data_IF_198328377187
#
_entry.id   IF_198328377187
#
_cell.length_a   1.000
_cell.length_b   1.000
_cell.length_c   1.000
_cell.angle_alpha   90.00
_cell.angle_beta   90.00
_cell.angle_gamma   90.00
#
_symmetry.space_group_name_H-M   'P 1'
#
loop_
_entity.id
_entity.type
_entity.pdbx_description
1 polymer ?
#
# COMPACT_ATOMS: atom_id res chain seq x y z
N UNK A 1 -2.09 13.15 34.14
CA UNK A 1 -1.46 12.76 34.70
C UNK A 1 -0.48 11.12 33.98
N UNK A 2 1.47 11.39 34.47
CA UNK A 2 1.54 10.38 33.90
C UNK A 2 2.23 9.63 34.55
N UNK A 3 1.81 8.12 34.29
CA UNK A 3 1.88 6.80 35.38
C UNK A 3 3.03 6.80 36.16
N UNK A 4 4.30 7.29 35.84
CA UNK A 4 5.72 7.41 36.27
C UNK A 4 6.18 8.54 36.65
N UNK A 5 5.31 9.68 37.12
CA UNK A 5 5.45 10.61 37.62
C UNK A 5 5.44 11.00 39.02
N UNK A 6 6.62 11.13 40.07
CA UNK A 6 7.21 11.11 41.19
C UNK A 6 7.70 12.83 41.61
N UNK A 7 6.55 13.54 42.03
CA UNK A 7 6.73 15.20 42.89
C UNK A 7 7.86 15.52 42.02
N UNK A 8 8.23 16.20 41.05
CA UNK A 8 8.80 17.10 40.44
C UNK A 8 8.22 17.37 39.05
N UNK A 9 8.18 19.01 39.52
CA UNK A 9 7.78 20.04 37.77
C UNK A 9 8.30 19.21 36.54
N UNK A 10 7.85 18.88 35.61
CA UNK A 10 8.34 18.40 34.34
C UNK A 10 8.58 19.89 33.55
N UNK A 11 9.78 19.85 33.12
CA UNK A 11 9.76 21.35 32.01
C UNK A 11 9.15 20.35 30.64
N UNK A 12 8.13 21.96 30.44
CA UNK A 12 7.39 22.01 29.76
C UNK A 12 8.01 21.44 28.00
N UNK A 13 9.34 22.44 28.09
CA UNK A 13 9.88 22.40 26.56
C UNK A 13 10.65 20.96 26.56
N UNK A 14 11.06 20.00 27.85
CA UNK A 14 11.86 18.88 27.59
C UNK A 14 9.97 17.93 26.92
N UNK A 15 9.23 18.23 27.61
CA UNK A 15 7.59 16.99 27.64
C UNK A 15 7.58 17.26 26.21
N UNK A 16 7.25 19.04 25.89
CA UNK A 16 7.15 19.09 24.14
C UNK A 16 8.13 18.03 23.37
N UNK A 17 9.64 18.54 23.35
CA UNK A 17 10.34 17.48 22.19
C UNK A 17 10.23 16.27 22.58
N UNK A 18 10.12 15.43 23.91
CA UNK A 18 10.07 14.07 23.81
C UNK A 18 8.86 13.63 23.34
N UNK A 19 7.27 14.19 23.71
CA UNK A 19 6.63 13.80 22.85
C UNK A 19 6.30 13.99 21.69
N UNK A 20 6.73 15.19 21.09
CA UNK A 20 6.65 15.70 19.68
C UNK A 20 5.19 15.57 18.91
N UNK A 21 5.30 15.03 17.85
CA UNK A 21 3.97 14.60 17.29
C UNK A 21 2.86 13.24 17.47
N UNK A 22 3.93 12.80 18.73
CA UNK A 22 3.09 11.27 19.00
C UNK A 22 1.97 11.26 19.46
N UNK A 23 0.89 12.44 19.98
CA UNK A 23 0.16 12.14 20.35
C UNK A 23 -1.22 12.43 18.83
N UNK A 24 -0.58 13.29 18.03
CA UNK A 24 -1.42 13.22 16.71
C UNK A 24 -1.37 11.80 16.09
N UNK A 25 0.00 11.05 15.83
CA UNK A 25 0.27 9.52 15.52
C UNK A 25 -0.45 8.58 16.11
N UNK A 26 -0.24 9.25 17.32
CA UNK A 26 -1.62 7.96 18.21
C UNK A 26 -2.98 8.05 18.09
N UNK A 27 -3.68 8.61 17.07
CA UNK A 27 -4.91 8.86 16.55
C UNK A 27 -5.25 7.91 15.61
N UNK A 28 -4.50 7.37 15.03
CA UNK A 28 -4.36 6.77 13.90
C UNK A 28 -4.38 5.10 14.48
N UNK A 29 -3.96 4.77 15.73
CA UNK A 29 -4.09 3.72 16.65
C UNK A 29 -5.11 3.61 17.09
N UNK A 30 -5.67 4.53 17.89
CA UNK A 30 -6.95 4.70 19.29
C UNK A 30 -7.77 3.38 18.80
N UNK A 31 -8.31 3.31 17.54
CA UNK A 31 -9.36 2.22 17.57
C UNK A 31 -8.56 0.74 17.98
N UNK A 32 -7.43 0.64 17.49
CA UNK A 32 -6.36 -0.64 17.46
C UNK A 32 -6.04 -1.13 18.76
N UNK A 33 -5.73 0.11 19.89
CA UNK A 33 -5.60 0.06 20.93
C UNK A 33 -6.65 -0.84 22.06
N UNK A 34 -8.00 -0.06 21.65
CA UNK A 34 -9.59 -0.34 21.98
C UNK A 34 -9.32 -2.25 22.21
N UNK A 35 -9.38 -2.26 20.77
CA UNK A 35 -9.50 -3.70 19.95
C UNK A 35 -8.47 -5.03 20.68
N UNK A 36 -7.31 -4.21 20.56
CA UNK A 36 -5.93 -5.12 21.71
C UNK A 36 -6.49 -5.14 23.56
N UNK A 37 -6.63 -3.93 24.05
CA UNK A 37 -7.36 -3.92 24.87
C UNK A 37 -8.81 -4.92 25.57
N UNK A 38 -9.66 -5.13 24.48
CA UNK A 38 -10.24 -6.22 24.55
C UNK A 38 -10.32 -6.90 24.74
N UNK A 39 -9.19 -7.95 23.93
CA UNK A 39 -8.47 -8.83 23.80
C UNK A 39 -7.75 -9.46 25.18
N UNK A 40 -6.76 -8.57 25.54
CA UNK A 40 -5.75 -8.73 26.64
C UNK A 40 -6.97 -8.46 28.08
N UNK A 41 -7.85 -8.23 28.18
CA UNK A 41 -8.97 -7.83 29.11
C UNK A 41 -9.47 -9.47 29.40
N UNK A 42 -9.99 -9.59 28.27
CA UNK A 42 -10.83 -10.96 28.28
C UNK A 42 -9.55 -11.95 28.56
N UNK A 43 -8.46 -12.34 28.13
CA UNK A 43 -7.32 -13.63 28.62
C UNK A 43 -6.91 -12.84 30.04
N UNK A 44 -7.23 -11.70 30.89
CA UNK A 44 -7.06 -11.70 32.19
C UNK A 44 -7.83 -12.24 33.03
N UNK A 45 -9.33 -12.02 32.47
CA UNK A 45 -10.60 -13.08 33.29
C UNK A 45 -9.84 -14.35 33.17
N UNK A 46 -9.55 -15.37 31.83
CA UNK A 46 -9.55 -16.47 31.84
C UNK A 46 -8.35 -16.99 32.86
N UNK A 47 -7.67 -16.18 33.38
CA UNK A 47 -6.29 -16.45 34.00
C UNK A 47 -6.76 -16.18 35.33
N UNK A 48 -7.97 -15.69 36.21
CA UNK A 48 -8.36 -14.90 37.33
C UNK A 48 -7.85 -13.46 37.80
N UNK A 49 -7.26 -12.51 36.71
CA UNK A 49 -7.07 -11.52 37.59
C UNK A 49 -8.21 -10.07 37.11
N UNK A 50 -9.14 -10.97 36.29
CA UNK A 50 -10.71 -10.01 36.40
C UNK A 50 -11.21 -11.30 37.19
N UNK A 51 -12.75 -10.81 37.52
CA UNK A 51 -13.77 -11.07 37.93
C UNK A 51 -14.77 -11.12 36.39
N UNK A 52 -15.81 -11.85 36.36
CA UNK A 52 -16.28 -12.37 35.04
C UNK A 52 -17.45 -10.63 34.81
N UNK A 53 -17.91 -9.86 36.13
CA UNK A 53 -18.76 -8.89 36.17
C UNK A 53 -17.75 -7.44 35.65
N UNK A 54 -16.55 -7.52 36.19
CA UNK A 54 -15.62 -6.57 36.11
C UNK A 54 -15.20 -6.61 34.05
N UNK A 55 -14.86 -7.90 33.77
CA UNK A 55 -14.82 -7.93 32.11
C UNK A 55 -16.06 -7.42 31.58
N UNK A 56 -17.14 -7.76 32.15
CA UNK A 56 -18.32 -7.21 31.31
C UNK A 56 -18.58 -5.63 31.20
N UNK A 57 -18.51 -4.86 32.04
CA UNK A 57 -18.66 -3.65 32.44
C UNK A 57 -17.32 -3.01 31.39
N UNK A 58 -16.12 -3.50 31.71
CA UNK A 58 -14.48 -3.08 30.89
C UNK A 58 -15.10 -3.27 29.38
N UNK A 59 -15.74 -4.14 29.32
CA UNK A 59 -15.92 -4.16 27.58
C UNK A 59 -16.94 -3.44 27.05
N UNK A 60 -18.22 -3.42 27.75
CA UNK A 60 -19.05 -2.19 27.40
C UNK A 60 -18.28 -0.56 27.30
N UNK A 61 -17.65 -0.67 28.34
CA UNK A 61 -17.16 1.02 27.91
C UNK A 61 -15.90 0.85 27.13
N UNK A 62 -14.99 -0.12 26.93
CA UNK A 62 -14.23 -0.41 25.91
C UNK A 62 -15.14 -0.14 24.66
N UNK A 63 -15.93 -0.87 24.56
CA UNK A 63 -17.21 -0.45 23.07
C UNK A 63 -17.75 0.84 22.77
N UNK A 64 -17.96 1.66 23.95
CA UNK A 64 -17.98 3.13 23.78
C UNK A 64 -16.78 4.00 23.45
N UNK A 65 -15.77 3.64 23.93
CA UNK A 65 -14.81 4.42 23.64
C UNK A 65 -14.17 3.71 21.85
N UNK A 66 -14.59 2.88 21.79
CA UNK A 66 -14.48 2.43 20.15
C UNK A 66 -15.47 3.42 19.41
N UNK A 67 -16.28 3.12 19.63
CA UNK A 67 -17.56 3.96 18.80
C UNK A 67 -17.03 5.68 18.71
N UNK A 68 -16.56 6.02 19.65
CA UNK A 68 -16.08 7.31 19.75
C UNK A 68 -14.71 7.62 18.54
N UNK A 69 -13.59 6.48 19.08
CA UNK A 69 -12.61 6.33 17.48
C UNK A 69 -13.07 6.36 16.04
N UNK A 70 -14.20 5.36 15.91
CA UNK A 70 -15.24 5.43 14.52
C UNK A 70 -15.77 6.93 13.73
N UNK A 71 -16.16 7.37 14.73
CA UNK A 71 -16.51 8.62 14.86
C UNK A 71 -15.92 10.20 14.47
N UNK A 72 -14.44 9.93 14.79
CA UNK A 72 -13.68 10.76 15.27
C UNK A 72 -13.76 11.79 16.26
N UNK A 73 -14.03 11.15 16.97
CA UNK A 73 -14.60 12.57 18.26
C UNK A 73 -13.64 12.10 19.85
N UNK A 74 -12.83 10.77 19.13
CA UNK A 74 -11.79 10.30 20.39
C UNK A 74 -10.53 11.60 20.42
N UNK A 75 -10.60 11.60 21.54
CA UNK A 75 -9.26 12.68 21.40
C UNK A 75 -7.96 11.97 22.60
N UNK A 76 -6.61 12.45 22.90
CA UNK A 76 -6.01 12.64 23.80
C UNK A 76 -5.46 13.96 23.87
N UNK A 77 -5.96 14.03 25.79
CA UNK A 77 -6.25 15.20 26.44
C UNK A 77 -4.57 15.74 26.21
N UNK A 78 -4.33 16.99 26.38
CA UNK A 78 -3.08 17.52 26.80
C UNK A 78 -2.15 17.33 27.56
N UNK A 79 -2.63 16.93 28.65
CA UNK A 79 -1.90 16.77 29.84
C UNK A 79 -1.62 14.67 29.82
N UNK A 80 -2.33 13.98 28.89
CA UNK A 80 -2.15 12.55 28.71
C UNK A 80 -0.92 12.65 28.05
N UNK A 81 0.00 11.71 27.99
CA UNK A 81 1.15 10.97 27.10
C UNK A 81 0.76 10.39 25.79
N UNK A 82 0.12 9.95 25.78
CA UNK A 82 -0.09 8.45 24.75
C UNK A 82 -1.62 7.93 24.64
N UNK A 83 -2.18 7.40 23.32
CA UNK A 83 -3.31 7.14 23.51
C UNK A 83 -3.42 5.83 24.74
N UNK A 84 -2.46 5.10 25.13
CA UNK A 84 -2.75 3.93 26.39
C UNK A 84 -2.94 4.52 27.17
N UNK A 85 -2.51 5.85 27.70
CA UNK A 85 -2.83 6.04 29.18
C UNK A 85 -4.55 6.95 28.98
N UNK A 86 -4.76 7.49 27.62
CA UNK A 86 -5.98 8.13 27.47
C UNK A 86 -6.98 7.42 27.76
N UNK A 87 -6.98 6.14 26.85
CA UNK A 87 -8.07 4.60 27.50
C UNK A 87 -8.36 4.39 28.79
N UNK A 88 -7.35 4.36 29.73
CA UNK A 88 -6.98 3.54 30.84
C UNK A 88 -7.40 5.03 31.46
N UNK A 89 -7.05 6.19 31.23
CA UNK A 89 -7.45 6.94 32.07
C UNK A 89 -9.26 7.39 31.77
N UNK A 90 -9.69 7.21 30.52
CA UNK A 90 -11.02 7.16 30.31
C UNK A 90 -11.87 5.76 31.04
N UNK A 91 -11.67 5.02 31.06
CA UNK A 91 -12.03 3.86 31.82
C UNK A 91 -11.78 4.19 33.54
N UNK A 92 -10.75 4.73 33.94
CA UNK A 92 -10.54 5.19 35.24
C UNK A 92 -11.79 6.19 35.73
N UNK A 93 -11.72 7.04 34.90
CA UNK A 93 -13.36 8.24 35.34
C UNK A 93 -14.15 7.64 35.08
N UNK A 94 -14.55 6.16 34.78
CA UNK A 94 -16.12 5.78 34.32
C UNK A 94 -16.15 4.28 35.55
N UNK A 95 -15.56 3.80 35.83
CA UNK A 95 -15.17 2.43 36.62
C UNK A 95 -14.17 2.49 37.66
N UNK A 96 -13.55 3.89 38.11
CA UNK A 96 -12.92 3.59 39.15
C UNK A 96 -11.75 2.48 39.32
N UNK A 97 -11.23 2.33 40.11
CA UNK A 97 -10.37 1.54 40.17
C UNK A 97 -10.10 0.35 39.60
N UNK A 98 -11.35 -0.83 39.04
CA UNK A 98 -11.79 -1.46 38.12
C UNK A 98 -11.24 -1.08 36.55
N UNK A 99 -10.58 0.20 36.57
CA UNK A 99 -9.95 1.19 35.01
C UNK A 99 -8.86 0.63 35.06
N UNK A 100 -7.99 0.49 36.55
CA UNK A 100 -6.68 0.98 36.40
C UNK A 100 -6.30 -0.84 35.79
N UNK A 101 -6.95 -2.07 36.25
CA UNK A 101 -6.91 -3.42 36.11
C UNK A 101 -5.98 -3.89 34.70
N UNK A 102 -6.69 -2.81 33.81
CA UNK A 102 -6.41 -3.29 32.25
C UNK A 102 -4.52 -2.85 31.68
N UNK A 103 -4.28 -2.49 33.26
CA UNK A 103 -2.93 -2.62 32.59
C UNK A 103 -1.77 -3.91 33.19
N UNK A 104 -2.45 -4.90 33.99
CA UNK A 104 -2.10 -5.72 34.45
C UNK A 104 -1.33 -6.48 32.86
N UNK A 105 -0.06 -6.60 33.65
CA UNK A 105 0.77 -7.66 32.77
C UNK A 105 0.94 -7.67 31.20
N UNK A 106 0.92 -6.21 31.07
CA UNK A 106 1.46 -5.79 30.02
C UNK A 106 2.16 -4.39 29.90
N UNK A 107 2.72 -4.02 28.97
CA UNK A 107 3.72 -2.83 29.04
C UNK A 107 3.23 -1.68 27.50
N UNK A 108 2.95 -0.48 27.82
CA UNK A 108 3.15 0.11 26.68
C UNK A 108 3.73 -0.57 25.40
N UNK A 109 5.15 -1.08 26.02
CA UNK A 109 5.78 -1.38 24.65
C UNK A 109 5.07 -2.71 23.93
N UNK A 110 4.02 -3.09 24.26
CA UNK A 110 3.78 -4.52 23.60
C UNK A 110 2.26 -3.97 23.17
N UNK A 111 1.82 -3.36 24.28
CA UNK A 111 0.04 -2.32 23.43
C UNK A 111 1.06 -1.49 22.34
N UNK A 112 1.99 -0.58 22.21
CA UNK A 112 2.09 -0.07 20.62
C UNK A 112 2.58 -0.81 19.52
N UNK A 113 3.05 -1.82 20.03
CA UNK A 113 3.59 -3.17 18.75
C UNK A 113 2.22 -3.98 18.48
N UNK A 114 1.52 -4.15 19.16
CA UNK A 114 -0.10 -4.78 18.64
C UNK A 114 -0.98 -3.72 17.94
N UNK A 115 -0.96 -2.65 18.38
CA UNK A 115 -1.75 -1.33 17.97
C UNK A 115 -1.41 -1.08 16.38
N UNK A 116 -0.09 -0.92 16.33
CA UNK A 116 0.74 -0.71 15.05
C UNK A 116 0.61 -2.11 13.65
N UNK A 117 0.62 -3.62 14.82
CA UNK A 117 -0.02 -4.74 13.48
C UNK A 117 -0.82 -4.65 13.28
N UNK A 118 -1.87 -4.11 14.08
CA UNK A 118 -3.65 -4.82 13.93
C UNK A 118 -4.08 -3.51 12.77
N UNK A 119 -3.52 -1.69 13.02
CA UNK A 119 -3.46 -0.77 12.17
C UNK A 119 -2.98 -1.23 11.08
N UNK A 120 -1.51 -1.63 10.37
CA UNK A 120 -1.15 -1.91 9.69
C UNK A 120 -1.97 -3.20 9.06
N UNK A 121 -2.40 -4.30 9.02
CA UNK A 121 -2.93 -5.27 8.52
C UNK A 121 -4.57 -4.74 7.87
N UNK A 122 -4.65 -4.16 8.31
CA UNK A 122 -6.17 -2.94 7.92
C UNK A 122 -5.80 -2.12 6.79
N UNK A 123 -4.77 -1.84 7.04
CA UNK A 123 -4.46 -1.01 5.56
C UNK A 123 -4.04 -1.64 4.33
N UNK A 124 -3.21 -2.47 4.96
CA UNK A 124 -2.46 -3.88 3.77
C UNK A 124 -3.96 -4.65 3.22
N UNK A 125 -5.14 -4.74 3.58
CA UNK A 125 -6.03 -4.86 3.57
C UNK A 125 -6.59 -3.94 2.31
N UNK A 126 -6.75 -2.76 2.92
CA UNK A 126 -7.33 -1.57 2.01
C UNK A 126 -6.60 -1.02 0.63
N UNK A 127 -5.17 -1.52 0.77
CA UNK A 127 -4.27 -0.97 -0.44
C UNK A 127 -4.75 -2.53 -1.26
N UNK A 128 -4.36 -3.64 -0.61
CA UNK A 128 -4.79 -4.47 -1.59
C UNK A 128 -6.18 -4.42 -2.51
N UNK A 129 -7.04 -3.99 -1.86
CA UNK A 129 -8.11 -3.42 -2.33
C UNK A 129 -8.34 -2.54 -3.44
N UNK A 130 -7.92 -1.76 -2.95
CA UNK A 130 -6.93 -0.72 -4.15
C UNK A 130 -6.07 -0.97 -5.31
N UNK A 131 -5.52 -1.55 -4.66
CA UNK A 131 -4.69 -2.74 -5.75
C UNK A 131 -5.48 -2.94 -7.28
N UNK A 132 -6.05 -4.08 -6.30
CA UNK A 132 -6.89 -5.08 -7.32
C UNK A 132 -8.41 -3.90 -8.00
N UNK A 133 -8.47 -3.03 -7.43
CA UNK A 133 -9.48 -2.18 -8.57
C UNK A 133 -8.65 -1.54 -9.30
N UNK A 134 -7.45 -0.70 -8.99
CA UNK A 134 -6.64 -0.17 -10.37
C UNK A 134 -6.26 -1.38 -11.64
N UNK A 135 -5.85 -2.58 -11.04
CA UNK A 135 -5.94 -4.20 -11.79
C UNK A 135 -7.21 -4.24 -12.55
N UNK A 136 -8.21 -4.30 -12.22
CA UNK A 136 -9.21 -4.43 -13.05
C UNK A 136 -9.85 -3.64 -14.13
N UNK A 137 -9.53 -2.41 -13.95
CA UNK A 137 -9.95 -1.16 -14.98
C UNK A 137 -8.42 -1.43 -15.70
N UNK A 138 -7.16 -1.51 -15.58
CA UNK A 138 -6.07 -1.85 -16.55
C UNK A 138 -6.39 -2.99 -17.18
N UNK A 139 -7.45 -4.00 -17.11
CA UNK A 139 -7.02 -4.85 -18.01
C UNK A 139 -8.45 -5.01 -18.78
N UNK A 140 -9.72 -4.09 -18.22
CA UNK A 140 -10.58 -3.82 -19.04
C UNK A 140 -10.47 -3.15 -20.46
N UNK A 141 -9.39 -1.65 -19.91
CA UNK A 141 -8.63 -0.89 -20.66
C UNK A 141 -7.55 -1.71 -21.85
N UNK A 142 -7.19 -2.75 -21.27
CA UNK A 142 -6.14 -3.88 -22.15
C UNK A 142 -7.25 -4.51 -22.92
N UNK A 143 -8.25 -5.04 -22.76
CA UNK A 143 -9.57 -5.67 -23.41
C UNK A 143 -10.11 -5.33 -24.42
N UNK A 144 -10.30 -3.57 -23.80
CA UNK A 144 -10.98 -2.94 -25.06
C UNK A 144 -10.19 -3.00 -25.91
N UNK A 145 -8.59 -2.00 -26.06
CA UNK A 145 -8.05 -1.88 -27.31
C UNK A 145 -6.90 -2.71 -27.35
N UNK A 146 -7.13 -4.32 -27.47
CA UNK A 146 -6.42 -5.40 -27.41
C UNK A 146 -6.14 -4.91 -29.02
N UNK A 147 -6.78 -4.65 -29.76
CA UNK A 147 -6.55 -4.76 -31.33
C UNK A 147 -6.29 -3.16 -31.63
N UNK A 148 -6.03 -2.13 -30.96
CA UNK A 148 -5.53 -0.53 -31.38
C UNK A 148 -4.05 -0.43 -31.45
N UNK A 149 -3.34 -0.51 -32.55
CA UNK A 149 -2.08 -0.32 -32.21
C UNK A 149 -1.32 0.84 -32.13
N UNK A 150 -0.24 0.97 -31.42
CA UNK A 150 0.43 2.12 -31.07
C UNK A 150 2.22 2.31 -31.57
N UNK A 151 2.95 2.95 -31.59
CA UNK A 151 4.56 2.91 -31.73
C UNK A 151 5.23 2.50 -30.63
N UNK A 152 5.54 1.67 -30.46
CA UNK A 152 6.92 0.87 -29.34
C UNK A 152 7.63 2.18 -29.39
N UNK A 153 8.58 2.31 -28.35
CA UNK A 153 9.67 3.03 -28.62
C UNK A 153 10.94 2.19 -27.49
N UNK A 154 12.33 2.09 -28.41
CA UNK A 154 13.18 1.83 -27.35
C UNK A 154 14.54 2.94 -27.73
N UNK A 155 15.02 3.56 -26.12
CA UNK A 155 15.99 4.20 -26.57
C UNK A 155 15.13 6.13 -26.74
N UNK A 156 13.85 5.95 -26.37
CA UNK A 156 13.06 7.10 -26.97
C UNK A 156 12.64 7.64 -28.32
N UNK A 157 13.38 6.57 -29.27
CA UNK A 157 13.36 6.39 -30.60
C UNK A 157 12.18 5.41 -30.95
N UNK A 158 11.37 5.47 -32.01
CA UNK A 158 10.45 4.95 -32.90
C UNK A 158 11.01 3.57 -33.51
N UNK A 159 10.78 2.33 -32.91
CA UNK A 159 11.16 0.91 -32.64
C UNK A 159 10.04 0.56 -33.72
N UNK A 160 9.23 -0.62 -32.90
CA UNK A 160 8.23 -1.98 -33.37
C UNK A 160 6.65 -1.65 -33.04
N UNK A 161 5.99 -2.17 -33.88
CA UNK A 161 4.62 -1.99 -33.12
C UNK A 161 4.17 -2.49 -32.20
N UNK A 162 3.80 -2.15 -31.16
CA UNK A 162 3.16 -2.37 -29.93
C UNK A 162 1.49 -2.36 -29.59
N UNK A 163 0.52 -2.10 -28.90
CA UNK A 163 -0.69 -1.80 -28.75
C UNK A 163 -1.41 -1.19 -27.61
N UNK A 164 -2.24 -0.70 -27.56
CA UNK A 164 -2.46 0.02 -26.24
C UNK A 164 -3.13 -1.01 -25.08
N UNK A 165 -3.44 -2.17 -25.59
CA UNK A 165 -3.77 -3.49 -24.84
C UNK A 165 -2.64 -3.80 -24.25
N UNK A 166 -1.90 -4.11 -24.94
CA UNK A 166 0.04 -4.62 -24.05
C UNK A 166 0.33 -3.32 -23.15
N UNK A 167 0.19 -2.24 -23.61
CA UNK A 167 0.98 -1.13 -22.66
C UNK A 167 -0.61 -0.75 -21.46
N UNK A 168 -1.53 -1.24 -21.36
CA UNK A 168 -2.26 -1.59 -20.49
C UNK A 168 -2.09 -2.73 -19.67
N UNK A 169 -2.15 -3.99 -20.25
CA UNK A 169 -1.87 -4.72 -19.85
C UNK A 169 -0.48 -5.01 -18.56
N UNK A 170 0.69 -4.60 -19.48
CA UNK A 170 2.20 -4.58 -19.15
C UNK A 170 2.07 -3.46 -17.63
N UNK A 171 1.07 -2.74 -17.15
CA UNK A 171 1.12 -2.26 -15.50
C UNK A 171 0.06 -3.07 -14.64
N UNK A 172 -0.92 -4.19 -15.28
CA UNK A 172 -1.71 -5.03 -14.75
C UNK A 172 -0.59 -6.18 -14.38
N UNK A 173 -0.11 -6.53 -15.10
CA UNK A 173 0.68 -8.02 -14.71
C UNK A 173 2.09 -7.34 -13.95
N UNK A 174 2.52 -6.22 -13.95
CA UNK A 174 3.54 -5.66 -12.84
C UNK A 174 2.51 -5.47 -11.66
N UNK A 175 1.39 -5.04 -11.59
CA UNK A 175 0.31 -5.02 -9.84
C UNK A 175 0.99 -6.41 -9.56
N UNK A 176 0.61 -7.46 -10.23
CA UNK A 176 1.02 -8.69 -9.41
C UNK A 176 2.19 -9.25 -8.53
N UNK A 177 3.12 -8.60 -9.24
CA UNK A 177 4.36 -8.95 -8.67
C UNK A 177 4.42 -8.27 -7.82
N UNK A 178 3.95 -6.60 -7.14
CA UNK A 178 3.62 -5.40 -6.11
C UNK A 178 2.87 -6.10 -4.99
N UNK A 179 1.66 -7.07 -5.34
CA UNK A 179 1.04 -7.58 -4.84
C UNK A 179 1.07 -8.89 -3.92
N UNK A 180 2.24 -9.74 -4.86
CA UNK A 180 2.70 -10.66 -4.17
C UNK A 180 3.44 -10.29 -2.73
N UNK A 181 4.52 -9.42 -2.87
CA UNK A 181 5.37 -8.31 -2.06
C UNK A 181 4.76 -7.99 -1.20
N UNK A 182 3.23 -7.65 -1.42
CA UNK A 182 2.66 -6.91 -0.17
C UNK A 182 1.79 -7.99 0.80
N UNK A 183 1.57 -9.30 -0.08
CA UNK A 183 1.38 -10.37 0.71
C UNK A 183 1.73 -10.82 1.36
N UNK A 184 3.86 -11.18 1.39
CA UNK A 184 4.69 -11.26 1.91
C UNK A 184 4.60 -10.43 3.42
N UNK A 185 4.55 -9.29 3.00
CA UNK A 185 4.70 -7.86 4.04
C UNK A 185 3.98 -8.34 4.94
N UNK A 186 2.15 -8.65 4.53
CA UNK A 186 0.82 -8.98 5.65
C UNK A 186 1.62 -10.05 6.19
N UNK A 187 1.76 -11.02 5.73
CA UNK A 187 2.20 -12.75 6.40
C UNK A 187 3.01 -12.02 7.85
N UNK A 188 4.24 -11.46 7.31
CA UNK A 188 5.09 -10.70 8.00
C UNK A 188 4.55 -10.03 9.55
N UNK A 189 3.26 -9.42 9.26
CA UNK A 189 2.53 -8.38 9.65
C UNK A 189 2.04 -9.29 10.52
N UNK A 190 0.96 -10.17 9.96
CA UNK A 190 0.31 -10.91 10.95
C UNK A 190 0.03 -12.07 12.03
N UNK A 191 1.58 -11.60 12.72
CA UNK A 191 1.85 -11.80 14.31
C UNK A 191 1.64 -11.53 15.56
N UNK A 192 0.96 -11.80 16.40
CA UNK A 192 0.55 -11.39 17.76
C UNK A 192 1.67 -10.97 18.57
N UNK A 193 2.11 -9.55 19.13
CA UNK A 193 3.43 -9.40 19.84
C UNK A 193 3.04 -9.22 21.13
N UNK A 194 1.40 -9.53 21.60
CA UNK A 194 1.31 -9.53 22.78
C UNK A 194 1.15 -10.07 23.66
N UNK A 195 1.75 -9.46 25.26
CA UNK A 195 2.28 -10.49 25.89
C UNK A 195 3.70 -10.45 26.23
N UNK A 196 4.39 -10.06 25.43
CA UNK A 196 5.70 -9.78 25.62
C UNK A 196 6.10 -8.91 26.48
N UNK A 197 4.95 -8.35 27.15
CA UNK A 197 5.20 -7.24 27.91
C UNK A 197 6.55 -5.73 27.88
N UNK A 198 7.63 -5.91 28.35
CA UNK A 198 8.23 -4.55 28.02
C UNK A 198 9.49 -5.69 27.42
N UNK A 199 9.26 -6.26 26.97
CA UNK A 199 10.37 -7.38 25.80
C UNK A 199 10.96 -8.83 26.66
N UNK A 200 10.45 -9.10 27.85
CA UNK A 200 10.80 -10.56 28.74
C UNK A 200 10.01 -11.23 29.19
N UNK A 201 8.70 -10.51 28.86
CA UNK A 201 7.87 -11.61 29.08
C UNK A 201 6.94 -11.09 30.94
N UNK A 202 6.48 -12.04 31.42
CA UNK A 202 5.64 -11.50 32.57
C UNK A 202 5.96 -12.97 33.52
N UNK A 203 5.85 -12.19 34.95
CA UNK A 203 5.38 -13.47 35.74
C UNK A 203 3.29 -14.06 35.58
N UNK A 204 3.15 -13.59 35.26
CA UNK A 204 1.84 -13.49 35.19
C UNK A 204 1.88 -15.28 34.16
N UNK A 205 0.26 -15.73 34.51
CA UNK A 205 0.52 -16.95 33.28
C UNK A 205 -0.39 -16.39 32.42
N UNK A 206 0.04 -15.41 31.28
CA UNK A 206 -0.43 -14.91 30.36
C UNK A 206 -1.07 -16.04 29.36
N UNK A 207 -2.22 -15.91 28.78
CA UNK A 207 -2.69 -16.81 27.45
C UNK A 207 -2.17 -16.23 26.11
N UNK A 208 -1.08 -16.35 25.90
CA UNK A 208 -0.70 -15.71 24.29
C UNK A 208 -1.49 -16.24 23.44
N UNK A 209 -1.85 -17.59 23.00
CA UNK A 209 -2.60 -18.53 22.23
C UNK A 209 -4.30 -17.40 22.29
N UNK A 210 -4.61 -17.38 23.20
CA UNK A 210 -5.71 -16.53 23.77
C UNK A 210 -6.44 -15.49 23.21
N UNK A 211 -4.99 -14.49 23.03
CA UNK A 211 -4.91 -13.14 22.38
C UNK A 211 -4.60 -13.10 21.04
N UNK A 212 -3.74 -14.21 21.02
CA UNK A 212 -3.39 -14.46 18.87
C UNK A 212 -5.09 -14.74 18.18
N UNK A 213 -5.89 -15.82 19.00
CA UNK A 213 -7.25 -16.15 18.48
C UNK A 213 -8.41 -15.29 18.26
N UNK A 214 -8.00 -14.07 19.51
CA UNK A 214 -9.11 -13.18 19.94
C UNK A 214 -9.20 -12.47 18.63
N UNK A 215 -7.88 -11.92 18.55
CA UNK A 215 -7.36 -10.71 17.45
C UNK A 215 -7.18 -11.40 15.90
N UNK A 216 -7.34 -12.41 15.97
CA UNK A 216 -7.51 -12.14 14.62
C UNK A 216 -6.05 -12.70 13.92
N UNK A 217 -4.92 -12.89 14.49
CA UNK A 217 -3.52 -13.28 13.63
C UNK A 217 -3.54 -14.53 14.09
N UNK A 218 -2.66 -14.69 12.68
CA UNK A 218 -2.35 -16.44 12.27
C UNK A 218 -1.46 -16.96 13.34
N UNK A 219 -0.87 -16.28 13.75
CA UNK A 219 0.27 -16.75 14.69
C UNK A 219 0.48 -15.78 15.58
N UNK A 220 2.03 -15.93 16.80
CA UNK A 220 2.13 -15.12 17.09
C UNK A 220 4.11 -14.86 16.81
N UNK A 221 4.34 -13.96 17.75
CA UNK A 221 5.69 -13.96 17.62
C UNK A 221 6.45 -14.50 18.95
N UNK A 222 6.87 -15.90 19.36
CA UNK A 222 6.80 -16.63 20.03
C UNK A 222 8.00 -16.38 21.03
N UNK A 223 9.13 -15.22 20.40
CA UNK A 223 10.49 -14.87 21.34
C UNK A 223 10.42 -13.91 22.12
N UNK A 224 9.76 -13.86 22.85
CA UNK A 224 9.09 -12.36 23.21
C UNK A 224 9.94 -10.90 23.32
N UNK A 225 11.31 -11.69 23.35
CA UNK A 225 12.34 -10.63 22.56
C UNK A 225 12.58 -10.24 21.50
N UNK A 226 12.01 -10.92 20.40
CA UNK A 226 12.16 -10.89 19.15
C UNK A 226 10.91 -10.14 18.65
N UNK A 227 9.32 -10.15 19.78
CA UNK A 227 8.36 -8.65 19.29
C UNK A 227 8.49 -7.79 19.34
N UNK A 228 9.68 -6.98 20.17
CA UNK A 228 10.47 -6.07 20.75
C UNK A 228 11.47 -5.47 19.52
N UNK A 229 12.12 -6.50 19.15
CA UNK A 229 12.93 -6.76 18.11
C UNK A 229 12.26 -6.38 16.43
N UNK A 230 10.65 -6.93 16.33
CA UNK A 230 10.16 -6.61 15.25
C UNK A 230 10.03 -5.24 15.04
N UNK A 231 9.76 -4.30 16.07
CA UNK A 231 9.46 -2.70 15.49
C UNK A 231 10.79 -2.38 14.45
N UNK A 232 10.49 -1.26 14.12
CA UNK A 232 11.02 -1.02 13.17
C UNK A 232 11.48 -1.96 11.54
N UNK A 233 11.20 -3.10 12.25
CA UNK A 233 11.67 -4.10 11.02
C UNK A 233 10.62 -4.69 9.85
N UNK A 234 9.35 -4.75 10.89
CA UNK A 234 7.55 -4.65 10.38
C UNK A 234 7.52 -3.50 9.49
N UNK A 235 7.83 -2.16 9.93
CA UNK A 235 7.38 -0.76 9.17
C UNK A 235 8.46 -0.86 8.16
N UNK A 236 9.66 -0.80 7.85
CA UNK A 236 10.75 -1.10 7.00
C UNK A 236 10.19 -2.05 5.58
N UNK A 237 9.92 -3.39 6.66
CA UNK A 237 9.37 -4.27 5.13
C UNK A 237 7.84 -4.02 4.48
N UNK A 238 6.81 -3.45 5.38
CA UNK A 238 5.84 -2.93 4.98
C UNK A 238 6.40 -1.74 4.00
N UNK A 239 7.25 -1.06 4.56
CA UNK A 239 7.57 0.29 3.65
C UNK A 239 8.07 -0.07 2.47
N UNK A 240 8.61 -1.50 2.27
CA UNK A 240 9.18 -1.50 0.69
C UNK A 240 8.32 -2.03 0.12
N UNK A 241 6.72 -3.15 0.77
CA UNK A 241 5.56 -3.09 0.05
C UNK A 241 5.32 -2.09 -0.82
N UNK A 242 4.43 -0.70 -0.21
CA UNK A 242 4.63 0.19 -0.27
C UNK A 242 5.28 1.02 -1.83
N UNK A 243 6.74 0.82 -1.22
CA UNK A 243 7.75 1.81 -2.42
C UNK A 243 7.93 0.70 -3.54
N UNK A 244 7.37 -0.64 -3.65
CA UNK A 244 7.13 -1.02 -4.83
C UNK A 244 5.86 -0.72 -5.91
N UNK A 245 4.90 -0.76 -4.86
CA UNK A 245 3.48 -0.37 -5.73
C UNK A 245 3.89 0.96 -6.53
N UNK A 246 4.21 2.12 -5.49
CA UNK A 246 4.27 3.10 -5.71
C UNK A 246 5.46 3.35 -6.82
N UNK A 247 6.16 2.65 -7.03
CA UNK A 247 7.20 2.68 -8.32
C UNK A 247 6.49 2.00 -9.49
N UNK A 248 5.73 1.63 -9.19
CA UNK A 248 4.50 0.84 -10.62
C UNK A 248 3.69 2.15 -10.83
N UNK A 249 3.13 2.49 -10.44
CA UNK A 249 2.43 3.92 -10.12
C UNK A 249 3.21 5.12 -10.82
N UNK A 250 4.07 5.52 -10.36
CA UNK A 250 4.90 6.58 -11.15
C UNK A 250 5.54 6.42 -12.19
N UNK A 251 5.97 5.31 -12.41
CA UNK A 251 6.17 5.00 -14.14
C UNK A 251 4.90 5.07 -14.69
N UNK A 252 3.53 4.19 -14.34
CA UNK A 252 2.58 4.59 -15.19
C UNK A 252 2.16 5.73 -15.38
N UNK A 253 2.08 6.96 -14.36
CA UNK A 253 1.93 8.27 -14.48
C UNK A 253 2.97 9.26 -15.56
N UNK A 254 4.00 8.74 -15.33
CA UNK A 254 4.91 8.96 -16.13
C UNK A 254 4.80 8.90 -18.04
N UNK A 255 4.50 7.97 -17.82
CA UNK A 255 3.88 7.20 -19.36
C UNK A 255 2.92 8.31 -19.93
N UNK A 256 1.82 8.47 -18.71
CA UNK A 256 0.49 9.26 -19.03
C UNK A 256 1.04 10.34 -19.22
N UNK A 257 1.54 10.83 -18.70
CA UNK A 257 1.84 12.57 -18.79
C UNK A 257 2.92 12.61 -20.14
N UNK A 258 3.87 11.86 -20.54
CA UNK A 258 4.48 11.85 -21.95
C UNK A 258 3.61 11.12 -22.83
N UNK A 259 2.59 10.77 -23.07
CA UNK A 259 1.23 10.38 -24.36
C UNK A 259 0.37 11.00 -24.22
N UNK A 260 -0.09 11.85 -23.36
CA UNK A 260 -0.83 12.95 -23.31
C UNK A 260 -0.15 14.30 -23.80
N UNK A 261 1.38 14.21 -24.10
CA UNK A 261 1.85 15.49 -24.44
C UNK A 261 1.32 16.27 -26.22
N UNK A 262 1.47 17.12 -26.49
CA UNK A 262 1.34 17.44 -27.78
C UNK A 262 1.75 16.59 -28.83
N UNK A 263 2.99 16.50 -28.51
CA UNK A 263 4.00 15.85 -29.48
C UNK A 263 3.63 14.32 -29.82
N UNK A 264 3.10 13.45 -28.82
CA UNK A 264 3.12 12.08 -28.56
C UNK A 264 1.27 12.10 -28.97
N UNK A 265 0.54 12.67 -28.04
CA UNK A 265 -0.75 13.00 -28.73
C UNK A 265 -2.09 11.25 -28.58
N UNK A 266 -0.86 10.27 -27.86
CA UNK A 266 -1.44 8.82 -27.93
C UNK A 266 -2.71 8.80 -26.88
N UNK A 267 -2.86 9.37 -25.71
CA UNK A 267 -3.71 9.23 -24.95
C UNK A 267 -4.33 10.81 -24.82
N UNK A 268 -5.73 10.89 -24.56
CA UNK A 268 -6.41 12.07 -23.79
C UNK A 268 -6.79 11.92 -22.45
N UNK A 269 -6.44 12.74 -21.46
CA UNK A 269 -7.01 13.09 -20.28
C UNK A 269 -8.39 13.70 -20.11
N UNK A 270 -9.60 12.85 -18.98
CA UNK A 270 -10.90 13.71 -18.70
C UNK A 270 -10.23 15.26 -18.67
N UNK A 271 -11.61 15.99 -19.15
CA UNK A 271 -11.06 17.59 -18.42
C UNK A 271 -11.37 18.19 -17.79
N UNK A 272 -12.02 16.90 -16.51
CA UNK A 272 -11.64 17.36 -14.71
C UNK A 272 -10.68 16.74 -14.25
N UNK A 273 -9.68 16.17 -15.01
CA UNK A 273 -8.37 15.31 -14.78
C UNK A 273 -7.33 16.54 -15.41
N UNK A 274 -7.90 17.69 -15.81
CA UNK A 274 -6.52 18.24 -16.65
C UNK A 274 -6.92 19.96 -15.51
N UNK A 275 -5.69 20.54 -15.46
CA UNK A 275 -5.81 22.13 -15.35
C UNK A 275 -5.49 22.81 -16.66
N UNK A 276 -6.29 24.38 -16.42
CA UNK A 276 -5.95 24.90 -17.55
C UNK A 276 -4.77 26.39 -16.81
N UNK A 277 -4.14 26.94 -18.04
CA UNK A 277 -3.36 27.84 -17.99
C UNK A 277 -3.84 29.31 -17.68
N UNK A 278 -3.62 30.27 -16.69
CA UNK A 278 -4.33 31.62 -16.39
C UNK A 278 -3.87 32.57 -17.92
N UNK A 279 -2.74 32.49 -18.65
CA UNK A 279 -2.13 33.43 -19.84
C UNK A 279 -2.68 32.18 -20.99
N UNK A 280 -2.21 31.06 -21.61
CA UNK A 280 -2.46 30.32 -22.21
C UNK A 280 -3.84 29.16 -22.61
N UNK A 281 -4.89 29.78 -23.12
CA UNK A 281 -6.31 29.34 -23.05
C UNK A 281 -6.52 27.96 -23.93
N UNK A 282 -5.37 27.56 -24.54
CA UNK A 282 -5.08 26.04 -25.33
C UNK A 282 -4.64 25.07 -24.51
N UNK A 283 -3.98 25.51 -23.32
CA UNK A 283 -3.11 25.18 -22.45
C UNK A 283 -4.46 23.74 -21.51
N UNK A 284 -4.04 22.35 -21.30
CA UNK A 284 -4.56 21.42 -20.63
C UNK A 284 -3.05 20.35 -19.79
N UNK A 285 -3.07 20.92 -18.84
CA UNK A 285 -1.73 20.03 -17.80
C UNK A 285 -2.33 18.77 -17.22
N UNK A 286 -1.38 17.61 -17.04
CA UNK A 286 -1.92 16.37 -16.53
C UNK A 286 -1.30 16.61 -15.22
N UNK A 287 -1.62 17.51 -14.73
CA UNK A 287 -1.52 17.85 -12.72
C UNK A 287 -1.86 16.93 -11.84
N UNK A 288 -2.92 15.95 -12.39
CA UNK A 288 -2.95 14.88 -11.22
C UNK A 288 -1.61 13.61 -11.68
N UNK A 289 -1.32 13.60 -12.58
CA UNK A 289 -0.62 12.41 -13.23
C UNK A 289 1.08 12.70 -12.65
N UNK A 290 0.91 14.06 -12.84
CA UNK A 290 2.20 14.76 -12.12
C UNK A 290 2.41 14.86 -10.47
N UNK A 291 1.01 14.99 -10.18
CA UNK A 291 1.47 15.01 -8.56
C UNK A 291 1.19 13.59 -8.20
N UNK A 292 0.78 12.11 -8.78
CA UNK A 292 0.77 10.75 -8.77
C UNK A 292 1.97 10.37 -8.47
N UNK A 293 2.72 11.48 -9.72
CA UNK A 293 4.44 10.32 -9.72
C UNK A 293 4.75 11.07 -9.15
N UNK A 294 4.96 12.69 -8.51
CA UNK A 294 5.57 13.42 -7.31
C UNK A 294 5.19 12.16 -5.83
N UNK A 295 4.40 12.58 -5.68
CA UNK A 295 3.97 11.66 -4.54
C UNK A 295 4.25 10.46 -4.59
N UNK A 296 4.19 9.14 -5.55
CA UNK A 296 5.03 8.22 -5.85
C UNK A 296 6.14 7.86 -5.26
N UNK A 297 6.88 8.89 -6.10
CA UNK A 297 8.53 8.91 -6.01
C UNK A 297 8.87 9.18 -4.55
N UNK A 298 8.34 10.00 -3.94
CA UNK A 298 8.13 10.45 -2.46
C UNK A 298 8.46 8.76 -1.43
N UNK A 299 6.72 8.21 -1.72
CA UNK A 299 6.63 7.35 -0.87
C UNK A 299 7.98 6.06 -1.06
N UNK A 300 8.95 6.43 -2.20
CA UNK A 300 9.85 4.97 -2.45
C UNK A 300 10.71 5.24 -1.66
N UNK A 301 10.84 6.62 -1.04
CA UNK A 301 11.97 6.81 -0.37
C UNK A 301 11.69 6.12 1.48
N UNK A 302 10.43 5.49 1.88
CA UNK A 302 9.59 5.09 2.74
C UNK A 302 10.71 4.14 3.74
N UNK A 303 11.05 2.75 3.06
CA UNK A 303 11.98 2.22 3.83
C UNK A 303 13.43 2.48 4.04
N UNK A 304 13.60 3.57 3.21
CA UNK A 304 15.16 3.97 3.56
C UNK A 304 14.83 4.93 4.99
N UNK A 305 14.35 6.18 5.47
CA UNK A 305 13.77 6.81 6.33
C UNK A 305 13.38 5.83 7.29
N UNK A 306 12.95 4.91 7.58
CA UNK A 306 12.28 4.15 8.70
C UNK A 306 14.12 3.48 8.52
N UNK A 307 14.66 2.95 7.83
CA UNK A 307 16.36 2.53 7.96
C UNK A 307 17.15 3.23 9.01
N UNK A 308 17.34 4.05 8.89
CA UNK A 308 17.82 5.33 9.17
C UNK A 308 17.74 5.81 10.50
N UNK A 309 16.55 5.90 10.93
CA UNK A 309 15.61 6.01 12.58
C UNK A 309 16.11 4.69 13.34
N UNK A 310 16.03 3.25 12.30
CA UNK A 310 16.24 1.93 13.53
C UNK A 310 18.01 1.83 13.65
N UNK A 311 18.56 2.45 12.55
CA UNK A 311 20.19 2.19 12.89
C UNK A 311 20.86 2.23 13.82
N UNK A 312 21.77 1.53 14.64
CA UNK A 312 22.60 1.63 15.57
C UNK A 312 21.80 1.17 17.19
N UNK A 313 20.63 1.30 17.21
CA UNK A 313 19.84 0.38 18.25
C UNK A 313 19.99 -0.80 18.70
N UNK A 314 20.49 -1.52 20.13
CA UNK A 314 20.44 -2.29 20.58
C UNK A 314 19.29 -3.51 20.45
N UNK A 315 19.36 -4.50 21.32
CA UNK A 315 17.98 -5.30 21.48
C UNK A 315 17.54 -4.25 22.37
N UNK A 316 16.05 -4.74 22.71
CA UNK A 316 15.10 -3.71 23.25
C UNK A 316 14.54 -3.04 22.80
N UNK A 317 13.51 -2.12 23.66
CA UNK A 317 12.96 -0.92 23.56
C UNK A 317 13.64 0.74 23.25
N UNK A 318 13.37 1.24 22.43
CA UNK A 318 14.07 2.66 22.20
C UNK A 318 13.34 3.93 21.58
N UNK A 319 13.42 5.05 22.63
CA UNK A 319 12.32 5.85 22.18
C UNK A 319 12.80 6.57 20.59
N UNK A 320 13.32 5.99 20.72
CA UNK A 320 14.09 6.13 18.72
C UNK A 320 12.65 5.79 17.87
N UNK A 321 12.25 4.83 17.85
CA UNK A 321 11.32 4.55 17.52
C UNK A 321 9.93 4.60 17.08
N UNK A 322 9.60 5.69 18.23
CA UNK A 322 8.40 6.61 18.18
C UNK A 322 8.63 7.53 17.07
N UNK A 323 9.59 8.19 16.41
CA UNK A 323 9.32 8.49 15.42
C UNK A 323 8.95 8.38 14.00
N UNK A 324 9.26 6.89 13.98
CA UNK A 324 8.68 6.12 13.19
C UNK A 324 7.14 6.53 12.86
N UNK A 325 6.45 6.29 13.30
CA UNK A 325 4.94 6.77 13.45
C UNK A 325 4.73 7.97 12.38
N UNK A 326 5.75 8.62 12.05
CA UNK A 326 5.62 10.52 11.72
C UNK A 326 5.64 10.05 10.09
N UNK A 327 6.42 8.91 9.49
CA UNK A 327 6.75 8.85 8.42
C UNK A 327 5.96 7.40 7.71
N UNK A 328 5.84 6.61 8.64
CA UNK A 328 4.75 5.47 8.29
C UNK A 328 3.84 5.46 8.10
N UNK A 329 2.94 6.19 9.30
CA UNK A 329 1.58 5.83 9.07
C UNK A 329 0.66 6.52 8.09
N UNK A 330 1.07 7.86 7.68
CA UNK A 330 0.39 8.95 6.82
C UNK A 330 0.47 8.13 5.43
N UNK A 331 1.44 7.31 5.42
CA UNK A 331 2.39 6.46 3.90
C UNK A 331 1.10 5.91 3.28
N UNK A 332 0.70 5.12 4.09
CA UNK A 332 -0.63 4.36 3.69
C UNK A 332 -1.66 4.87 3.22
N UNK A 333 -2.50 6.25 3.75
CA UNK A 333 -3.25 7.11 3.26
C UNK A 333 -2.74 7.88 1.96
N UNK A 334 -1.85 8.05 1.63
CA UNK A 334 -0.90 9.14 0.38
C UNK A 334 -1.00 8.51 -0.60
N UNK A 335 -0.47 6.67 -0.04
CA UNK A 335 -0.46 5.55 -1.35
C UNK A 335 -1.92 5.28 -2.07
N UNK A 336 -3.19 5.10 -0.79
CA UNK A 336 -4.26 4.59 -1.15
C UNK A 336 -4.97 5.97 -2.03
N UNK A 337 -5.10 7.25 -2.00
CA UNK A 337 -5.01 8.65 -2.58
C UNK A 337 -4.60 8.20 -4.00
N UNK A 338 -3.02 7.76 -4.24
CA UNK A 338 -2.89 7.99 -5.54
C UNK A 338 -3.47 6.48 -5.79
N UNK A 339 -3.85 5.55 -5.83
CA UNK A 339 -4.44 4.40 -6.53
C UNK A 339 -5.60 4.41 -6.72
N UNK A 340 -6.40 5.08 -5.96
CA UNK A 340 -8.29 6.09 -6.10
C UNK A 340 -8.41 6.74 -6.98
N UNK A 341 -7.10 7.86 -7.60
CA UNK A 341 -7.13 8.36 -8.40
C UNK A 341 -6.30 8.10 -10.13
N UNK A 342 -5.48 7.11 -9.73
CA UNK A 342 -5.12 6.49 -10.54
C UNK A 342 -6.24 5.62 -11.58
N UNK A 343 -6.52 4.80 -10.79
CA UNK A 343 -8.01 3.75 -11.22
C UNK A 343 -9.15 4.82 -11.95
N UNK A 344 -9.54 5.60 -11.11
CA UNK A 344 -10.54 7.29 -11.64
C UNK A 344 -9.99 7.42 -13.07
N UNK A 345 -9.25 7.82 -13.29
CA UNK A 345 -8.41 8.21 -14.57
C UNK A 345 -8.10 7.46 -15.55
N UNK A 346 -7.90 6.40 -14.96
CA UNK A 346 -7.70 4.94 -16.38
C UNK A 346 -9.07 4.94 -16.85
N UNK A 347 -10.01 4.53 -16.03
CA UNK A 347 -11.13 4.40 -16.55
C UNK A 347 -11.39 4.90 -17.45
N UNK A 348 -11.29 6.24 -17.07
CA UNK A 348 -11.98 7.58 -18.56
C UNK A 348 -11.02 7.69 -19.60
N UNK A 349 -9.68 7.17 -19.31
CA UNK A 349 -8.67 7.33 -20.67
C UNK A 349 -9.43 7.17 -21.87
N UNK A 350 -8.68 7.84 -22.57
CA UNK A 350 -9.13 8.11 -24.14
C UNK A 350 -8.00 7.61 -25.43
N UNK A 351 -8.04 6.87 -25.69
CA UNK A 351 -6.68 5.97 -26.73
C UNK A 351 -7.39 7.06 -28.25
N UNK A 352 -6.07 7.14 -28.93
CA UNK A 352 -6.03 8.02 -29.97
C UNK A 352 -6.12 6.61 -31.06
N UNK A 353 -6.66 5.90 -31.47
CA UNK A 353 -6.90 4.75 -32.18
C UNK A 353 -6.45 5.11 -34.08
N UNK A 354 -5.89 6.30 -34.23
CA UNK A 354 -5.29 7.32 -35.33
C UNK A 354 -4.01 7.52 -35.43
N UNK A 355 -3.77 7.02 -34.28
CA UNK A 355 -1.84 7.61 -34.55
C UNK A 355 -1.13 6.85 -35.43
N UNK A 356 -1.32 5.38 -35.82
CA UNK A 356 -0.60 5.18 -37.08
C UNK A 356 -0.94 5.24 -38.48
N UNK A 357 -2.31 6.31 -38.23
CA UNK A 357 -2.02 6.93 -39.77
C UNK A 357 -1.27 8.09 -40.37
N UNK A 358 -0.49 8.43 -39.51
CA UNK A 358 0.67 9.47 -39.63
C UNK A 358 2.07 8.51 -40.65
N UNK A 359 2.06 8.75 -41.40
CA UNK A 359 3.36 8.32 -42.53
C UNK A 359 4.56 8.42 -41.64
N UNK A 360 4.81 8.96 -40.78
CA UNK A 360 6.02 8.95 -40.07
C UNK A 360 6.07 7.73 -39.09
N UNK A 361 5.04 6.89 -38.65
CA UNK A 361 5.23 5.79 -38.43
C UNK A 361 5.23 4.37 -38.77
N UNK A 362 5.42 4.31 -40.26
CA UNK A 362 5.45 3.42 -41.31
C UNK A 362 6.92 2.60 -41.34
N UNK A 363 7.82 3.14 -40.67
CA UNK A 363 9.08 2.31 -40.32
C UNK A 363 8.95 1.45 -39.28
N UNK A 364 8.14 1.92 -38.43
CA UNK A 364 7.87 0.28 -37.13
C UNK A 364 7.42 -0.91 -37.83
N UNK A 365 6.87 -1.01 -38.79
CA UNK A 365 6.45 -2.33 -39.64
C UNK A 365 7.53 -3.20 -40.05
N UNK A 366 9.15 -2.17 -40.65
CA UNK A 366 9.98 -2.68 -41.24
C UNK A 366 10.12 -3.92 -40.92
N UNK A 367 10.22 -4.75 -39.67
CA UNK A 367 10.75 -6.02 -38.71
C UNK A 367 9.30 -6.91 -39.44
N UNK A 368 8.30 -6.68 -39.54
CA UNK A 368 7.43 -7.51 -39.64
C UNK A 368 7.44 -7.61 -41.24
N UNK A 369 8.03 -6.76 -42.31
CA UNK A 369 8.14 -7.20 -43.31
C UNK A 369 9.62 -7.94 -43.96
N UNK A 370 10.56 -7.68 -42.91
CA UNK A 370 11.63 -8.74 -43.02
C UNK A 370 11.39 -10.08 -42.59
N UNK A 371 10.77 -10.25 -41.57
CA UNK A 371 10.59 -11.24 -41.07
C UNK A 371 9.42 -12.28 -42.00
N UNK A 372 8.38 -11.48 -42.89
CA UNK A 372 7.74 -11.91 -44.00
C UNK A 372 8.42 -12.06 -45.62
N UNK A 373 9.43 -11.50 -45.22
CA UNK A 373 10.65 -11.96 -46.19
C UNK A 373 11.91 -13.39 -46.36
N UNK A 374 11.71 -13.84 -45.11
CA UNK A 374 12.89 -14.36 -44.75
C UNK A 374 11.23 -15.65 -44.82
N UNK A 375 10.67 -15.56 -43.98
CA UNK A 375 9.41 -16.32 -43.74
C UNK A 375 9.29 -17.10 -45.93
N UNK A 376 9.58 -16.30 -46.16
CA UNK A 376 9.03 -16.56 -47.79
C UNK A 376 10.41 -17.09 -48.61
N UNK A 377 11.20 -17.27 -47.78
CA UNK A 377 12.88 -17.59 -48.39
C UNK A 377 13.89 -17.30 -48.42
N UNK A 378 13.75 -15.94 -48.38
CA UNK A 378 14.53 -14.99 -48.69
C UNK A 378 15.95 -15.01 -46.98
N UNK A 379 17.15 -14.92 -47.30
CA UNK A 379 17.95 -14.89 -46.14
C UNK A 379 18.22 -13.62 -45.76
N UNK A 380 17.81 -13.66 -44.07
CA UNK A 380 17.41 -12.87 -43.35
C UNK A 380 17.90 -11.43 -43.80
N UNK A 381 19.51 -11.24 -44.09
CA UNK A 381 20.28 -10.55 -43.94
C UNK A 381 19.86 -10.03 -45.44
N UNK A 382 19.77 -10.20 -46.32
CA UNK A 382 18.89 -9.95 -47.30
C UNK A 382 17.74 -9.16 -47.44
N UNK A 383 17.09 -9.80 -46.71
CA UNK A 383 15.76 -9.15 -46.54
C UNK A 383 15.87 -8.17 -45.69
N UNK A 384 16.44 -8.12 -44.96
CA UNK A 384 16.87 -6.53 -44.30
C UNK A 384 17.38 -5.48 -44.78
N UNK A 385 18.23 -5.86 -45.75
CA UNK A 385 19.22 -4.64 -46.63
C UNK A 385 18.16 -4.45 -47.26
N UNK A 386 17.33 -5.05 -48.36
CA UNK A 386 16.51 -4.50 -49.13
C UNK A 386 15.01 -3.73 -48.26
N UNK A 387 14.53 -3.99 -47.07
CA UNK A 387 13.43 -3.19 -46.45
C UNK A 387 14.15 -2.09 -46.47
N UNK A 388 15.53 -2.11 -45.93
CA UNK A 388 16.70 -0.37 -45.01
C UNK A 388 16.67 -0.28 -46.57
N UNK A 389 16.93 -0.49 -47.51
CA UNK A 389 16.97 0.84 -49.18
C UNK A 389 15.68 0.83 -49.48
N UNK A 390 14.57 0.29 -49.36
CA UNK A 390 13.33 0.78 -49.44
C UNK A 390 12.78 1.87 -48.94
N UNK A 391 13.26 1.78 -47.71
CA UNK A 391 12.90 2.70 -46.85
C UNK A 391 13.67 3.99 -46.97
N UNK A 392 15.45 3.93 -47.16
CA UNK A 392 15.62 5.42 -47.58
C UNK A 392 15.45 5.86 -48.69
N UNK A 393 14.80 4.94 -49.82
CA UNK A 393 14.08 5.37 -51.20
C UNK A 393 12.83 6.17 -51.12
N UNK A 394 12.16 6.11 -50.24
CA UNK A 394 11.14 6.50 -50.13
C UNK A 394 9.92 5.27 -50.17
N UNK A 395 10.09 4.01 -50.60
CA UNK A 395 9.42 3.30 -51.63
C UNK A 395 8.93 2.12 -50.84
N UNK A 396 9.31 2.18 -49.72
CA UNK A 396 8.63 1.32 -48.73
C UNK A 396 6.94 1.90 -48.12
N UNK A 397 6.39 0.93 -48.07
CA UNK A 397 4.55 0.89 -48.13
C UNK A 397 4.26 -0.59 -47.05
N UNK A 398 4.20 0.08 -45.89
CA UNK A 398 3.88 -0.96 -44.63
C UNK A 398 2.54 -2.08 -44.61
N UNK A 399 2.85 -3.10 -44.50
CA UNK A 399 1.49 -3.82 -44.06
C UNK A 399 0.86 -3.63 -43.17
N UNK A 400 -0.24 -3.00 -42.57
CA UNK A 400 -0.14 -2.33 -41.25
C UNK A 400 -1.06 -3.62 -40.34
N UNK A 401 -1.52 -4.76 -40.74
CA UNK A 401 -2.05 -5.65 -40.48
C UNK A 401 -1.06 -6.56 -39.57
N UNK A 402 -0.93 -6.57 -38.13
CA UNK A 402 -0.06 -7.38 -36.99
C UNK A 402 -1.43 -8.32 -36.13
N UNK A 403 -1.03 -9.95 -36.43
CA UNK A 403 -1.44 -10.87 -35.50
C UNK A 403 0.16 -11.78 -35.39
N UNK A 404 0.30 -11.56 -34.18
CA UNK A 404 1.36 -12.81 -33.29
C UNK A 404 0.02 -13.65 -32.65
N UNK A 405 1.16 -14.62 -32.91
CA UNK A 405 0.41 -15.85 -32.19
C UNK A 405 1.35 -16.54 -30.74
N UNK A 406 2.31 -16.15 -30.70
CA UNK A 406 3.00 -16.20 -29.29
C UNK A 406 2.47 -15.63 -28.10
N UNK A 407 2.47 -16.51 -26.89
CA UNK A 407 2.19 -15.53 -25.73
C UNK A 407 2.60 -13.86 -25.35
N UNK A 408 1.60 -12.65 -25.07
CA UNK A 408 1.80 -12.29 -24.46
C UNK A 408 2.25 -10.89 -25.35
N UNK A 409 1.81 -11.11 -26.68
CA UNK A 409 2.12 -10.09 -27.68
C UNK A 409 0.84 -9.84 -28.50
N UNK A 410 0.64 -9.18 -29.26
CA UNK A 410 -0.35 -8.39 -30.41
C UNK A 410 -1.18 -9.86 -30.86
N UNK A 411 -1.76 -9.87 -30.83
CA UNK A 411 -3.05 -10.53 -31.19
C UNK A 411 -3.16 -12.26 -29.80
N UNK A 412 -2.60 -11.94 -29.05
CA UNK A 412 -2.11 -13.07 -27.67
C UNK A 412 -1.86 -12.27 -26.66
N UNK A 413 -2.50 -11.55 -25.96
CA UNK A 413 -1.96 -10.79 -24.61
C UNK A 413 -2.02 -11.55 -23.40
N UNK A 414 -3.12 -12.88 -23.24
CA UNK A 414 -2.64 -13.87 -22.14
C UNK A 414 -3.20 -13.15 -21.22
N UNK A 415 -4.52 -12.06 -21.06
CA UNK A 415 -5.15 -11.34 -19.74
C UNK A 415 -5.76 -12.15 -19.09
N UNK A 416 -5.88 -13.26 -19.40
CA UNK A 416 -6.94 -14.58 -18.47
C UNK A 416 -5.66 -14.71 -17.44
N UNK A 417 -4.54 -15.06 -18.16
CA UNK A 417 -3.74 -15.56 -17.56
C UNK A 417 -3.00 -14.46 -16.52
N UNK A 418 -3.12 -13.46 -16.84
CA UNK A 418 -3.03 -12.42 -15.50
C UNK A 418 -3.40 -11.98 -14.71
N UNK A 419 -4.71 -12.19 -14.79
CA UNK A 419 -6.09 -12.10 -14.29
C UNK A 419 -5.77 -13.16 -13.24
N UNK A 420 -6.14 -14.87 -13.19
CA UNK A 420 -5.66 -15.60 -12.72
C UNK A 420 -4.66 -15.36 -11.60
N UNK A 421 -3.30 -15.24 -12.22
CA UNK A 421 -2.49 -14.87 -11.23
C UNK A 421 -2.78 -13.63 -9.90
N UNK A 422 -3.67 -12.57 -10.47
CA UNK A 422 -3.87 -11.51 -9.59
C UNK A 422 -4.56 -12.10 -8.50
N UNK A 423 -5.85 -12.79 -9.01
CA UNK A 423 -6.73 -13.58 -8.18
C UNK A 423 -5.65 -14.24 -6.99
N UNK A 424 -5.33 -15.11 -7.44
CA UNK A 424 -5.02 -16.35 -6.51
C UNK A 424 -4.19 -15.51 -5.56
N UNK A 425 -3.28 -15.03 -5.94
CA UNK A 425 -2.20 -13.75 -4.58
C UNK A 425 -3.34 -12.89 -4.21
N UNK A 426 -4.47 -12.62 -4.61
CA UNK A 426 -5.47 -12.06 -3.49
C UNK A 426 -5.93 -12.68 -2.60
N UNK A 427 -6.72 -13.86 -2.68
CA UNK A 427 -7.05 -15.31 -2.16
C UNK A 427 -6.67 -15.26 -1.11
N UNK A 428 -4.85 -15.49 -1.32
CA UNK A 428 -3.96 -16.19 -0.30
C UNK A 428 -3.73 -15.26 0.83
N UNK A 429 -4.73 -14.02 1.33
CA UNK A 429 -4.26 -12.96 1.93
C UNK A 429 -5.10 -13.42 3.36
N UNK A 430 -6.10 -14.14 2.72
CA UNK A 430 -7.10 -14.84 3.99
C UNK A 430 -7.71 -13.93 4.84
N UNK A 431 -8.38 -12.51 4.47
CA UNK A 431 -8.48 -11.71 5.63
C UNK A 431 -9.65 -11.61 6.35
N UNK A 432 -10.21 -12.77 5.74
CA UNK A 432 -11.76 -13.04 6.58
C UNK A 432 -11.64 -13.63 8.15
N UNK A 433 -10.29 -13.97 8.27
CA UNK A 433 -9.91 -14.67 9.81
C UNK A 433 -10.32 -13.15 10.50
N UNK A 434 -9.28 -12.04 10.33
CA UNK A 434 -9.19 -10.22 10.56
C UNK A 434 -10.37 -10.30 11.07
N UNK A 435 -11.60 -10.42 9.61
CA UNK A 435 -12.81 -9.30 10.06
C UNK A 435 -13.50 -10.17 10.94
N UNK A 436 -13.25 -11.21 10.71
CA UNK A 436 -14.74 -12.02 11.55
C UNK A 436 -13.87 -11.91 12.91
N UNK A 437 -12.75 -12.12 13.38
CA UNK A 437 -12.36 -11.74 14.83
C UNK A 437 -12.34 -10.36 15.19
N UNK A 438 -12.13 -9.35 14.62
CA UNK A 438 -13.10 -8.03 15.41
C UNK A 438 -14.45 -8.00 15.14
N UNK A 439 -15.09 -8.29 14.05
CA UNK A 439 -16.66 -8.53 14.54
C UNK A 439 -16.90 -9.05 15.85
N UNK A 440 -16.66 -10.22 16.02
CA UNK A 440 -17.00 -10.97 17.17
C UNK A 440 -16.50 -10.52 18.57
N UNK A 441 -14.97 -9.13 18.38
CA UNK A 441 -14.88 -8.59 19.73
C UNK A 441 -15.71 -7.59 20.11
N UNK A 442 -16.45 -7.28 18.73
CA UNK A 442 -17.43 -5.80 19.08
C UNK A 442 -18.70 -6.40 18.94
N UNK A 443 -18.93 -7.24 19.04
CA UNK A 443 -20.34 -8.10 19.28
C UNK A 443 -21.32 -7.60 18.06
#
# INVERSE_FOLDING_TARGET
>A
MKLWEKNFEINKEIERFTVGRDREMDLYLAKYDVLGSMAHITMLESIGLLEKDELTQLLAELKNIYRLCERGEFLIEDDVEDVHSQVEMLLTRKLGDMGKKIHSGRSRNDQVLVDLKLFTRHELKEIADEVKSLFDELIQKSNQYKDVLMPGYTHLQVAMPSSFGLWFGAYAESLCDDMLFLQAAYKMTNRNPLGSAAGYGSSFPLNRTMTTELLGFDSMDYNVVYAQMGRGKMERNVGFAIATIAGTIAKMAFDACLFNSQNFSFVKLPKECTTGSSIMPHKKNPDVFELIRAKCNKLQSLPQQVMLIMNNLPVGYFRDLQIIKEVFLPAFGELKDCLQMAAYIINKIEVNEHILDNPMYDPIFSVEEVNRLAAAGMPFRDAYKKVGLDIEAGQFTPDKRIHHTHEGSIGNLCNEQIQVLMQQTFDDFHFERMLKAEKNLLG
#
